data_IF_095969843606
#
_entry.id   IF_095969843606
#
_cell.length_a   1.000
_cell.length_b   1.000
_cell.length_c   1.000
_cell.angle_alpha   90.00
_cell.angle_beta   90.00
_cell.angle_gamma   90.00
#
_symmetry.space_group_name_H-M   'P 1'
#
loop_
_entity.id
_entity.type
_entity.pdbx_description
1 polymer ?
#
# COMPACT_ATOMS: atom_id res chain seq x y z
N UNK A 1 -8.95 14.36 6.13
CA UNK A 1 -7.54 14.44 5.03
C UNK A 1 -8.11 15.07 3.39
N UNK A 2 -7.19 15.49 2.83
CA UNK A 2 -7.42 15.95 1.65
C UNK A 2 -6.95 14.62 0.24
N UNK A 3 -8.07 15.47 -0.69
CA UNK A 3 -7.31 14.09 -1.52
C UNK A 3 -6.07 14.07 -2.33
N UNK A 4 -5.68 15.46 -2.70
CA UNK A 4 -4.03 15.34 -2.26
C UNK A 4 -3.35 14.33 -1.66
N UNK A 5 -3.90 14.27 -0.08
CA UNK A 5 -2.89 13.64 0.83
C UNK A 5 -3.46 12.04 0.60
N UNK A 6 -4.67 11.81 0.27
CA UNK A 6 -5.20 10.71 -0.07
C UNK A 6 -4.57 9.74 -0.72
N UNK A 7 -4.10 10.81 -1.99
CA UNK A 7 -3.30 10.43 -3.09
C UNK A 7 -1.97 10.04 -2.54
N UNK A 8 -1.35 10.61 -2.17
CA UNK A 8 0.05 10.80 -1.66
C UNK A 8 0.34 9.81 -0.59
N UNK A 9 -0.73 9.09 0.12
CA UNK A 9 -0.48 8.21 1.01
C UNK A 9 -0.76 6.59 0.47
N UNK A 10 -1.63 6.55 -0.99
CA UNK A 10 -2.02 5.54 -1.51
C UNK A 10 -0.62 5.49 -2.67
N UNK A 11 -0.29 6.07 -3.03
CA UNK A 11 0.95 6.17 -3.93
C UNK A 11 2.54 5.49 -3.09
N UNK A 12 2.74 5.85 -1.98
CA UNK A 12 3.37 5.75 -1.20
C UNK A 12 2.61 3.99 -0.32
N UNK A 13 1.88 3.42 -0.59
CA UNK A 13 1.07 1.77 -0.43
C UNK A 13 2.01 1.38 -1.67
N UNK A 14 1.24 1.98 -2.80
CA UNK A 14 1.74 1.15 -4.04
C UNK A 14 3.27 1.08 -4.04
N UNK A 15 4.03 1.95 -3.88
CA UNK A 15 5.06 1.78 -3.75
C UNK A 15 6.35 0.70 -3.20
N UNK A 16 5.57 0.89 -1.94
CA UNK A 16 5.77 -0.18 -0.95
C UNK A 16 5.83 -1.49 -0.97
N UNK A 17 4.34 -1.47 -1.90
CA UNK A 17 3.50 -3.13 -2.44
C UNK A 17 4.28 -3.73 -3.22
N UNK A 18 5.30 -2.73 -4.53
CA UNK A 18 6.13 -3.03 -5.82
C UNK A 18 7.36 -3.41 -4.82
N UNK A 19 7.61 -2.78 -3.87
CA UNK A 19 9.05 -3.21 -3.36
C UNK A 19 9.00 -4.76 -2.72
N UNK A 20 8.22 -4.75 -2.04
CA UNK A 20 7.90 -6.15 -0.99
C UNK A 20 7.47 -6.96 -2.27
N UNK A 21 6.15 -6.95 -3.17
CA UNK A 21 6.21 -8.15 -3.82
C UNK A 21 7.97 -8.50 -5.19
N UNK A 22 8.42 -7.72 -5.14
CA UNK A 22 10.01 -8.16 -5.79
C UNK A 22 10.72 -8.75 -4.66
N UNK A 23 10.70 -8.33 -3.92
CA UNK A 23 11.15 -9.09 -2.97
C UNK A 23 10.81 -11.09 -2.52
N UNK A 24 9.49 -10.73 -2.52
CA UNK A 24 8.67 -12.52 -2.16
C UNK A 24 9.06 -13.10 -3.79
N UNK A 25 9.46 -12.47 -4.94
CA UNK A 25 10.08 -12.97 -6.29
C UNK A 25 11.46 -13.11 -5.87
N UNK A 26 12.25 -12.81 -5.64
CA UNK A 26 13.81 -12.71 -5.21
C UNK A 26 13.45 -13.81 -4.53
N UNK A 27 12.82 -13.88 -3.17
CA UNK A 27 13.73 -14.87 -2.23
C UNK A 27 13.08 -16.22 -2.35
N UNK A 28 11.63 -16.70 -3.47
CA UNK A 28 10.97 -17.89 -3.89
C UNK A 28 12.04 -18.04 -4.47
N UNK A 29 12.95 -17.16 -5.44
CA UNK A 29 13.98 -17.99 -6.01
C UNK A 29 15.03 -18.12 -5.61
N UNK A 30 15.41 -17.86 -4.79
CA UNK A 30 16.79 -17.96 -3.77
C UNK A 30 16.03 -19.37 -2.89
N UNK A 31 15.20 -19.72 -2.88
CA UNK A 31 14.16 -20.87 -1.72
C UNK A 31 14.14 -19.96 -0.21
N UNK A 32 14.40 -18.73 -0.08
CA UNK A 32 14.26 -18.67 1.42
C UNK A 32 12.51 -17.79 1.54
N UNK A 33 11.93 -19.55 2.10
CA UNK A 33 10.64 -19.29 2.96
C UNK A 33 10.76 -18.36 3.70
N UNK A 34 11.38 -18.09 4.86
CA UNK A 34 11.04 -16.78 5.66
C UNK A 34 11.01 -15.36 5.42
N UNK A 35 11.93 -15.48 4.69
CA UNK A 35 12.38 -14.20 3.88
C UNK A 35 10.75 -13.61 3.00
N UNK A 36 10.78 -14.59 2.37
CA UNK A 36 9.33 -14.74 1.41
C UNK A 36 8.39 -14.23 2.12
N UNK A 37 7.95 -15.12 3.20
CA UNK A 37 7.10 -14.99 4.14
C UNK A 37 6.70 -13.71 4.83
N UNK A 38 8.01 -13.45 5.31
CA UNK A 38 7.96 -12.13 5.75
C UNK A 38 7.29 -10.87 4.96
N UNK A 39 7.88 -10.72 3.50
CA UNK A 39 7.47 -9.87 2.74
C UNK A 39 5.99 -9.95 2.36
N UNK A 40 5.32 -11.37 2.09
CA UNK A 40 3.93 -12.02 1.90
C UNK A 40 3.34 -11.02 2.68
N UNK A 41 3.25 -11.19 4.41
CA UNK A 41 2.61 -10.48 5.23
C UNK A 41 2.58 -9.23 4.98
N UNK A 42 4.12 -8.70 4.93
CA UNK A 42 3.75 -6.86 4.61
C UNK A 42 3.12 -6.83 3.28
N UNK A 43 2.93 -7.34 2.61
CA UNK A 43 1.76 -7.30 1.28
C UNK A 43 0.55 -7.48 1.47
N UNK A 44 0.30 -8.48 2.73
CA UNK A 44 -1.23 -8.41 3.24
C UNK A 44 -1.58 -7.06 4.01
N UNK A 45 -0.58 -7.13 4.53
CA UNK A 45 -0.81 -5.47 5.96
C UNK A 45 -1.17 -3.87 4.45
N UNK A 46 -0.25 -4.32 3.61
CA UNK A 46 -0.14 -2.86 2.80
C UNK A 46 -1.92 -2.75 1.88
N UNK A 47 -2.13 -3.85 1.36
CA UNK A 47 -3.61 -4.14 0.95
C UNK A 47 -4.52 -3.64 2.03
N UNK A 48 -4.34 -4.22 3.11
CA UNK A 48 -5.67 -3.73 4.27
C UNK A 48 -5.47 -2.25 4.76
N UNK A 49 -3.89 -1.46 4.70
CA UNK A 49 -4.22 -0.29 4.87
C UNK A 49 -4.56 0.32 3.50
N UNK A 50 -4.35 0.27 2.32
CA UNK A 50 -5.21 0.73 1.23
C UNK A 50 -6.36 0.61 1.07
N UNK A 51 -7.08 -0.31 1.75
CA UNK A 51 -8.34 -0.39 1.79
C UNK A 51 -9.00 0.22 2.75
N UNK A 52 -8.33 0.41 3.30
CA UNK A 52 -8.84 1.29 4.89
C UNK A 52 -8.90 2.91 4.36
N UNK A 53 -7.90 3.22 3.69
CA UNK A 53 -7.34 4.74 3.28
C UNK A 53 -8.19 4.87 1.94
N UNK A 54 -9.14 4.00 0.87
CA UNK A 54 -9.92 3.90 0.04
C UNK A 54 -11.15 4.79 0.83
N UNK A 55 -11.42 3.91 1.75
CA UNK A 55 -12.70 4.28 2.57
C UNK A 55 -13.12 5.46 3.16
N UNK A 56 -11.62 6.29 3.60
CA UNK A 56 -11.63 7.61 4.35
C UNK A 56 -12.27 8.63 3.16
N UNK A 57 -13.19 9.54 3.46
CA UNK A 57 -13.96 10.35 3.12
C UNK A 57 -13.24 11.35 3.23
N UNK A 58 -12.83 11.74 1.93
CA UNK A 58 -12.25 13.20 1.71
C UNK A 58 -12.53 14.26 2.13
N UNK A 59 -12.23 14.82 3.10
CA UNK A 59 -13.09 16.23 3.61
C UNK A 59 -12.08 17.23 2.75
N UNK A 60 -12.14 17.97 1.87
CA UNK A 60 -11.71 18.65 1.10
C UNK A 60 -12.55 19.88 0.65
N UNK A 61 -12.14 20.99 0.35
CA UNK A 61 -12.72 22.42 -0.57
C UNK A 61 -13.03 21.58 -1.82
N UNK A 62 -12.47 21.17 -2.66
CA UNK A 62 -12.77 20.76 -3.90
C UNK A 62 -14.75 19.77 -3.82
N UNK A 63 -14.95 19.19 -2.49
CA UNK A 63 -15.94 18.92 -2.28
C UNK A 63 -17.11 20.09 -2.03
N UNK A 64 -16.27 20.94 -1.64
CA UNK A 64 -16.65 22.32 -1.16
C UNK A 64 -17.79 22.58 -2.19
N UNK A 65 -18.95 23.39 -1.75
CA UNK A 65 -19.83 23.74 -2.69
C UNK A 65 -19.50 25.00 -3.17
N UNK A 66 -18.23 24.55 -3.26
CA UNK A 66 -18.14 25.54 -3.61
C UNK A 66 -18.40 25.50 -3.96
#
# INVERSE_FOLDING_TARGET
>A
MTSADKDRILNHLRSWYRSHSQSVEHYNECNNEKAADYHKKQLENLKWMAGIIKEVKVKNSDDGPF
#
